data_IF_568112518685
#
_entry.id   IF_568112518685
#
_cell.length_a   1.000
_cell.length_b   1.000
_cell.length_c   1.000
_cell.angle_alpha   90.00
_cell.angle_beta   90.00
_cell.angle_gamma   90.00
#
_symmetry.space_group_name_H-M   'P 1'
#
loop_
_entity.id
_entity.type
_entity.pdbx_description
1 polymer ?
#
# COMPACT_ATOMS: atom_id res chain seq x y z
N UNK A 1 -78.32 -20.05 -18.17
CA UNK A 1 -78.77 -18.93 -17.68
C UNK A 1 -78.39 -18.81 -16.32
N UNK A 2 -77.29 -17.93 -15.96
CA UNK A 2 -77.81 -16.52 -16.35
C UNK A 2 -75.89 -16.12 -16.79
N UNK A 3 -75.86 -15.06 -17.50
CA UNK A 3 -74.52 -14.59 -17.61
C UNK A 3 -74.82 -13.24 -16.74
N UNK A 4 -73.87 -13.22 -16.12
CA UNK A 4 -73.22 -11.88 -14.94
C UNK A 4 -71.60 -11.60 -15.59
N UNK A 5 -71.92 -10.33 -16.32
CA UNK A 5 -71.04 -9.05 -16.20
C UNK A 5 -70.91 -8.22 -15.36
N UNK A 6 -70.02 -7.89 -15.36
CA UNK A 6 -69.60 -6.50 -14.21
C UNK A 6 -68.47 -6.35 -14.15
N UNK A 7 -67.07 -5.44 -14.80
CA UNK A 7 -66.87 -4.47 -15.40
C UNK A 7 -66.42 -3.50 -14.01
N UNK A 8 -65.23 -3.03 -14.00
CA UNK A 8 -64.61 -1.84 -13.11
C UNK A 8 -63.78 -1.89 -11.90
N UNK A 9 -62.47 -1.95 -12.65
CA UNK A 9 -61.56 -1.69 -11.48
C UNK A 9 -59.75 -1.35 -12.02
N UNK A 10 -59.85 -0.53 -12.95
CA UNK A 10 -58.19 -0.24 -13.27
C UNK A 10 -57.89 1.25 -12.64
N UNK A 11 -56.72 0.72 -11.82
CA UNK A 11 -56.16 1.55 -10.70
C UNK A 11 -54.62 1.51 -10.72
N UNK A 12 -54.44 1.87 -11.92
CA UNK A 12 -52.89 1.98 -12.22
C UNK A 12 -52.36 2.78 -10.98
N UNK A 13 -51.80 2.43 -9.76
CA UNK A 13 -51.10 3.23 -9.19
C UNK A 13 -49.73 2.65 -9.69
N UNK A 14 -48.79 3.05 -10.41
CA UNK A 14 -47.52 3.17 -11.07
C UNK A 14 -46.51 2.78 -9.69
N UNK A 15 -45.88 2.12 -9.44
CA UNK A 15 -44.91 1.26 -8.82
C UNK A 15 -44.09 1.21 -9.78
N UNK A 16 -43.78 2.03 -10.32
CA UNK A 16 -42.00 2.30 -10.73
C UNK A 16 -41.56 2.14 -9.55
N UNK A 17 -41.32 0.80 -9.22
CA UNK A 17 -40.27 0.27 -8.73
C UNK A 17 -38.77 0.33 -9.59
N UNK A 18 -38.40 1.50 -10.14
CA UNK A 18 -37.22 1.31 -10.46
C UNK A 18 -36.01 0.44 -9.86
N UNK A 19 -36.03 -0.83 -10.63
CA UNK A 19 -34.89 -1.35 -10.61
C UNK A 19 -33.82 -0.53 -10.03
N UNK A 20 -33.40 -0.37 -8.93
CA UNK A 20 -32.21 0.03 -8.33
C UNK A 20 -31.27 -1.54 -8.97
N UNK A 21 -30.83 -0.86 -9.99
CA UNK A 21 -29.40 -1.41 -10.48
C UNK A 21 -28.19 -1.04 -9.30
N UNK A 22 -28.32 -1.59 -8.52
CA UNK A 22 -27.09 -2.15 -7.39
C UNK A 22 -26.39 -2.44 -8.24
N UNK A 23 -25.58 -1.36 -8.94
CA UNK A 23 -23.89 -1.89 -9.61
C UNK A 23 -23.43 -1.83 -8.25
N UNK A 24 -23.37 -3.47 -7.23
CA UNK A 24 -22.37 -4.24 -6.96
C UNK A 24 -21.30 -4.73 -8.08
N UNK A 25 -21.01 -3.16 -8.72
CA UNK A 25 -19.73 -3.16 -9.00
C UNK A 25 -18.57 -4.07 -8.07
N UNK A 26 -17.96 -5.58 -8.31
CA UNK A 26 -16.95 -5.65 -6.99
C UNK A 26 -16.27 -4.86 -8.21
N UNK A 27 -15.34 -3.21 -7.69
CA UNK A 27 -14.66 -2.53 -7.98
C UNK A 27 -13.32 -3.78 -7.63
N UNK A 28 -13.13 -4.68 -8.95
CA UNK A 28 -12.10 -5.40 -9.21
C UNK A 28 -10.67 -4.19 -9.86
N UNK A 29 -9.87 -4.34 -8.97
CA UNK A 29 -8.45 -3.73 -9.97
C UNK A 29 -8.41 -3.56 -11.13
N UNK A 30 -7.72 -2.80 -11.92
CA UNK A 30 -7.17 -3.32 -13.15
C UNK A 30 -6.18 -4.89 -13.43
N UNK A 31 -5.95 -5.78 -14.28
CA UNK A 31 -5.50 -6.80 -14.00
C UNK A 31 -3.64 -6.81 -13.65
N UNK A 32 -3.45 -5.31 -14.44
CA UNK A 32 -1.76 -4.94 -14.20
C UNK A 32 -1.38 -4.66 -12.79
N UNK A 33 -2.42 -4.16 -12.03
CA UNK A 33 -2.33 -3.84 -10.81
C UNK A 33 -2.49 -5.07 -10.09
N UNK A 34 -2.74 -5.83 -10.35
CA UNK A 34 -3.07 -7.64 -9.61
C UNK A 34 -1.98 -7.93 -10.06
N UNK A 35 -1.85 -8.20 -11.43
CA UNK A 35 -0.41 -8.87 -11.28
C UNK A 35 0.68 -7.99 -11.04
N UNK A 36 1.02 -7.09 -10.97
CA UNK A 36 2.08 -6.51 -10.21
C UNK A 36 2.16 -6.17 -9.08
N UNK A 37 0.71 -6.05 -7.85
CA UNK A 37 0.97 -6.64 -7.13
C UNK A 37 1.49 -8.26 -6.34
N UNK A 38 0.60 -9.13 -6.92
CA UNK A 38 1.35 -10.35 -6.80
C UNK A 38 2.71 -10.60 -7.10
N UNK A 39 3.32 -10.31 -8.15
CA UNK A 39 4.63 -10.23 -8.36
C UNK A 39 5.92 -9.65 -7.75
N UNK A 40 5.19 -8.65 -7.13
CA UNK A 40 5.90 -8.06 -5.93
C UNK A 40 5.66 -8.79 -4.33
N UNK A 41 5.07 -9.32 -4.36
CA UNK A 41 4.62 -10.04 -3.29
C UNK A 41 5.38 -11.26 -3.42
N UNK A 42 5.48 -11.53 -4.02
CA UNK A 42 6.60 -13.07 -4.47
C UNK A 42 7.74 -12.76 -4.48
N UNK A 43 8.30 -11.83 -4.60
CA UNK A 43 9.32 -11.16 -4.70
C UNK A 43 10.79 -11.79 -3.81
N UNK A 44 11.87 -12.11 -3.34
CA UNK A 44 12.98 -12.59 -2.78
C UNK A 44 13.31 -11.64 -1.98
N UNK A 45 13.23 -10.47 -2.48
CA UNK A 45 13.72 -9.54 -1.75
C UNK A 45 12.53 -9.11 0.16
N UNK A 46 11.61 -9.41 -0.31
CA UNK A 46 10.54 -9.41 0.80
C UNK A 46 10.87 -10.50 1.66
N UNK A 47 11.71 -11.64 1.57
CA UNK A 47 12.44 -12.50 2.32
C UNK A 47 13.57 -12.33 3.07
N UNK A 48 13.94 -10.97 3.00
CA UNK A 48 15.23 -10.20 3.49
C UNK A 48 14.78 -9.63 5.20
N UNK A 49 15.02 -10.62 6.14
CA UNK A 49 14.71 -9.98 7.38
C UNK A 49 15.92 -10.20 8.43
N UNK A 50 16.03 -8.69 8.49
CA UNK A 50 17.30 -8.19 9.65
C UNK A 50 17.26 -9.23 10.95
N UNK A 51 18.31 -9.78 11.05
CA UNK A 51 18.83 -10.48 12.66
C UNK A 51 17.98 -9.39 13.79
N UNK A 52 17.47 -10.20 14.95
CA UNK A 52 16.37 -9.71 15.77
C UNK A 52 15.26 -8.87 15.50
N UNK A 53 14.53 -9.68 14.06
CA UNK A 53 13.38 -9.34 14.00
C UNK A 53 12.61 -10.11 14.46
N UNK A 54 11.33 -9.51 14.88
CA UNK A 54 10.22 -10.35 15.34
C UNK A 54 8.97 -9.88 14.56
N UNK A 55 7.83 -10.71 14.95
CA UNK A 55 6.30 -9.96 14.62
C UNK A 55 6.38 -9.92 13.18
N UNK A 56 6.96 -10.41 12.20
CA UNK A 56 7.03 -10.47 10.66
C UNK A 56 5.47 -10.25 10.02
N UNK A 57 4.56 -9.66 9.83
CA UNK A 57 3.50 -9.86 8.66
C UNK A 57 3.64 -8.90 7.27
N UNK A 58 3.13 -9.24 6.81
CA UNK A 58 2.83 -8.92 5.30
C UNK A 58 2.07 -8.56 4.87
N UNK A 59 1.91 -7.25 4.00
CA UNK A 59 0.53 -6.55 3.31
C UNK A 59 0.91 -6.47 1.91
N UNK A 60 -0.42 -6.35 1.22
CA UNK A 60 -0.58 -6.21 0.03
C UNK A 60 -2.01 -4.63 0.02
N UNK A 61 -1.49 -3.75 -0.48
CA UNK A 61 -2.62 -2.83 -0.78
C UNK A 61 -2.27 -2.75 -2.81
N UNK A 62 -3.01 -2.26 -3.36
CA UNK A 62 -3.23 -2.26 -4.54
C UNK A 62 -3.86 -0.51 -4.75
N UNK A 63 -2.44 -0.13 -5.89
CA UNK A 63 -3.16 1.69 -6.38
C UNK A 63 -5.08 1.77 -6.56
N UNK A 64 -5.58 1.21 -7.01
CA UNK A 64 -7.26 1.14 -6.92
C UNK A 64 -7.57 0.86 -5.84
N UNK A 65 -6.82 0.46 -4.23
CA UNK A 65 -7.86 0.59 -3.02
C UNK A 65 -7.04 1.19 -2.42
N UNK A 66 -6.15 2.51 -2.91
CA UNK A 66 -5.33 3.54 -2.06
C UNK A 66 -6.13 5.03 -2.41
N UNK A 67 -6.47 5.42 -1.52
CA UNK A 67 -7.11 7.32 -2.22
C UNK A 67 -5.98 7.80 -2.18
N UNK A 68 -4.86 7.78 -2.58
CA UNK A 68 -3.81 8.26 -3.21
C UNK A 68 -2.99 7.77 -4.28
N UNK A 69 -3.76 6.32 -4.89
CA UNK A 69 -3.47 5.58 -5.86
C UNK A 69 -1.88 4.83 -6.08
N UNK A 70 -1.45 4.54 -4.87
CA UNK A 70 -0.46 4.18 -4.31
C UNK A 70 -0.71 2.56 -4.07
N UNK A 71 -0.03 1.67 -4.59
CA UNK A 71 0.12 0.28 -4.37
C UNK A 71 1.19 0.18 -3.57
N UNK A 72 0.92 -0.54 -2.08
CA UNK A 72 2.21 -1.06 -1.22
C UNK A 72 2.18 -2.67 -1.08
N UNK A 73 3.62 -3.38 -1.14
CA UNK A 73 3.80 -4.28 -1.33
C UNK A 73 4.63 -4.56 0.04
N UNK A 74 4.29 -5.08 1.04
CA UNK A 74 5.53 -4.96 2.37
C UNK A 74 5.39 -6.13 3.17
N UNK A 75 6.78 -6.20 4.15
CA UNK A 75 6.59 -6.43 5.42
C UNK A 75 7.10 -5.30 6.51
N UNK A 76 6.25 -5.69 7.49
CA UNK A 76 6.69 -4.98 9.02
C UNK A 76 6.88 -5.91 9.95
N UNK A 77 8.04 -5.31 10.63
CA UNK A 77 8.85 -5.98 12.15
C UNK A 77 8.49 -5.59 12.92
N UNK A 78 8.69 -5.95 14.02
CA UNK A 78 9.27 -5.62 15.47
C UNK A 78 10.61 -6.08 15.74
N UNK A 79 11.60 -4.67 15.52
CA UNK A 79 12.98 -4.89 15.77
C UNK A 79 13.48 -4.79 17.17
N UNK A 80 14.38 -4.95 17.40
CA UNK A 80 15.35 -4.80 19.08
C UNK A 80 16.29 -4.32 18.43
N UNK A 81 17.09 -3.72 17.30
CA UNK A 81 18.26 -3.67 17.61
C UNK A 81 18.44 -2.08 17.46
N UNK A 82 19.40 -1.33 16.89
CA UNK A 82 19.79 0.28 16.67
C UNK A 82 19.14 0.83 15.33
N UNK A 83 18.53 1.82 14.56
CA UNK A 83 17.57 1.88 13.99
C UNK A 83 18.86 1.78 12.88
N UNK A 84 19.94 2.26 12.87
CA UNK A 84 21.30 2.54 12.36
C UNK A 84 21.31 0.92 11.59
N UNK A 85 21.55 0.15 12.06
CA UNK A 85 21.92 -1.36 12.35
C UNK A 85 20.70 -1.82 10.81
N UNK A 86 19.58 -1.37 11.85
CA UNK A 86 18.62 -2.03 10.93
C UNK A 86 18.69 -1.05 8.76
N UNK A 87 19.03 -0.31 9.20
CA UNK A 87 19.23 0.33 7.85
C UNK A 87 20.31 0.26 7.58
N UNK A 88 21.35 0.00 7.38
CA UNK A 88 23.23 -0.70 7.42
C UNK A 88 22.70 -2.13 7.12
N UNK A 89 21.70 -2.89 7.55
CA UNK A 89 21.47 -4.21 6.73
C UNK A 89 20.88 -4.40 5.86
N UNK A 90 19.96 -3.32 5.26
CA UNK A 90 19.42 -3.31 3.68
C UNK A 90 20.43 -2.44 2.93
N UNK A 91 20.81 -1.50 3.10
CA UNK A 91 22.23 -1.42 2.52
C UNK A 91 22.99 -2.31 2.12
N UNK A 92 23.33 -3.35 2.47
CA UNK A 92 24.34 -4.45 2.75
C UNK A 92 23.23 -5.37 1.48
N UNK A 93 22.10 -5.60 1.88
CA UNK A 93 21.90 -6.96 1.34
C UNK A 93 20.86 -6.33 0.02
N UNK A 94 20.42 -5.31 -0.62
CA UNK A 94 19.74 -5.11 -1.24
C UNK A 94 20.58 -4.86 -2.83
N UNK A 95 21.70 -3.72 -2.56
CA UNK A 95 22.57 -3.83 -3.74
C UNK A 95 22.95 -5.37 -4.53
N UNK A 96 23.35 -6.38 -3.65
CA UNK A 96 23.54 -7.45 -4.74
C UNK A 96 22.26 -8.10 -5.62
N UNK A 97 21.19 -7.40 -4.92
CA UNK A 97 19.69 -7.99 -5.71
C UNK A 97 19.90 -6.95 -6.69
N UNK A 98 20.49 -6.14 -7.34
CA UNK A 98 20.25 -4.98 -8.34
C UNK A 98 18.92 -3.27 -7.73
N UNK A 99 19.16 -3.38 -6.75
CA UNK A 99 18.56 -2.31 -5.76
C UNK A 99 19.53 -0.51 -5.94
N UNK A 100 19.47 -0.21 -6.45
CA UNK A 100 20.21 0.99 -6.19
C UNK A 100 19.96 2.25 -5.41
N UNK A 101 20.37 2.59 -3.93
CA UNK A 101 20.44 3.52 -3.27
C UNK A 101 19.79 4.89 -3.90
N UNK A 102 18.99 5.05 -4.01
CA UNK A 102 18.69 6.89 -4.99
C UNK A 102 18.75 7.90 -3.59
N UNK A 103 18.22 7.78 -2.68
CA UNK A 103 18.16 8.77 -1.26
C UNK A 103 18.32 7.98 0.22
N UNK A 104 18.86 8.99 0.60
CA UNK A 104 18.38 8.29 2.37
C UNK A 104 18.05 10.06 2.99
N UNK A 105 16.18 9.92 3.68
CA UNK A 105 16.20 11.27 3.97
C UNK A 105 16.43 10.72 5.53
N UNK A 106 17.35 11.99 5.93
CA UNK A 106 17.73 12.26 7.09
C UNK A 106 16.21 12.28 8.36
N UNK A 107 16.93 11.58 9.69
CA UNK A 107 15.24 11.87 10.52
C UNK A 107 15.02 13.22 10.82
N UNK A 108 14.46 14.19 10.05
CA UNK A 108 14.05 15.60 10.67
C UNK A 108 13.56 15.68 11.87
N UNK A 109 14.00 15.50 12.65
CA UNK A 109 13.67 15.67 14.13
C UNK A 109 12.75 17.42 13.92
N UNK A 110 11.59 17.58 13.73
CA UNK A 110 11.17 19.22 14.03
C UNK A 110 11.46 19.63 15.42
N UNK A 111 12.57 20.97 15.77
CA UNK A 111 12.04 21.42 16.56
C UNK A 111 10.54 21.64 16.79
N UNK A 112 9.85 21.72 18.06
CA UNK A 112 8.66 21.85 18.07
C UNK A 112 7.69 21.88 17.09
N UNK A 113 7.81 20.91 16.29
CA UNK A 113 6.87 20.14 15.32
C UNK A 113 6.22 18.97 15.03
N UNK A 114 5.24 18.40 14.42
CA UNK A 114 5.01 16.70 14.06
C UNK A 114 6.39 16.58 13.00
N UNK A 115 6.93 15.36 13.82
CA UNK A 115 7.88 15.06 12.64
C UNK A 115 7.57 14.17 11.59
N UNK A 116 7.96 15.04 10.06
CA UNK A 116 7.41 14.40 9.17
C UNK A 116 8.43 13.74 8.04
N UNK A 117 9.77 13.85 8.46
CA UNK A 117 11.02 13.53 7.82
C UNK A 117 11.05 12.05 8.43
N UNK A 118 10.56 10.39 8.37
CA UNK A 118 11.28 9.63 8.94
C UNK A 118 12.40 9.31 8.10
N UNK A 119 13.42 8.68 8.78
CA UNK A 119 14.51 8.14 7.84
C UNK A 119 13.91 6.84 7.37
N UNK A 120 14.05 7.05 5.55
CA UNK A 120 13.91 6.84 4.89
C UNK A 120 14.85 6.15 3.77
N UNK A 121 15.01 4.78 3.66
CA UNK A 121 15.96 4.78 2.34
C UNK A 121 15.07 3.99 1.50
N UNK A 122 15.30 5.22 -0.33
CA UNK A 122 14.60 4.50 -1.14
C UNK A 122 15.57 4.12 -2.41
N UNK A 123 15.24 2.99 -2.94
CA UNK A 123 15.99 1.86 -3.47
C UNK A 123 14.96 1.93 -4.91
N UNK A 124 15.77 2.36 -5.71
CA UNK A 124 15.43 1.97 -7.30
C UNK A 124 16.24 0.25 -7.79
N UNK A 125 15.39 -0.17 -8.73
CA UNK A 125 15.90 -1.32 -9.93
C UNK A 125 15.60 -0.89 -11.06
N UNK A 126 16.88 -0.73 -12.02
CA UNK A 126 16.29 -0.88 -13.67
C UNK A 126 15.72 -2.25 -14.18
N UNK A 127 15.79 -2.76 -13.68
CA UNK A 127 14.92 -4.50 -14.27
C UNK A 127 13.61 -4.14 -13.88
N UNK A 128 13.14 -3.04 -12.61
CA UNK A 128 11.97 -3.31 -12.54
C UNK A 128 11.68 -1.83 -12.40
N UNK A 129 11.63 -0.68 -13.60
CA UNK A 129 10.89 0.36 -13.78
C UNK A 129 9.48 0.84 -13.14
N UNK A 130 9.57 1.89 -12.60
CA UNK A 130 8.26 2.23 -12.03
C UNK A 130 8.32 2.10 -10.46
N UNK A 131 8.91 1.20 -10.02
CA UNK A 131 8.73 0.83 -8.83
C UNK A 131 9.75 0.82 -7.82
N UNK A 132 9.67 1.41 -6.59
CA UNK A 132 10.51 2.01 -5.63
C UNK A 132 10.28 0.89 -4.57
N UNK A 133 11.78 0.19 -3.88
CA UNK A 133 11.56 -0.33 -2.51
C UNK A 133 12.04 0.69 -1.62
N UNK A 134 11.20 0.87 -0.58
CA UNK A 134 11.47 1.80 0.54
C UNK A 134 11.71 1.14 2.02
N UNK A 135 12.77 1.18 2.85
CA UNK A 135 12.94 0.95 4.15
C UNK A 135 12.79 1.76 4.89
N UNK A 136 11.39 1.98 5.89
CA UNK A 136 11.02 3.02 6.61
C UNK A 136 11.43 2.46 8.39
N UNK A 137 11.99 4.00 8.78
CA UNK A 137 12.06 3.20 10.21
C UNK A 137 10.48 3.49 11.59
N UNK A 138 10.41 3.64 12.42
CA UNK A 138 9.08 3.10 12.85
C UNK A 138 8.77 4.27 13.59
N UNK A 139 7.83 5.11 13.76
CA UNK A 139 7.36 6.24 14.15
C UNK A 139 6.63 5.74 15.87
N UNK A 140 7.57 6.82 16.59
CA UNK A 140 7.43 6.60 18.16
C UNK A 140 6.07 6.84 17.98
N UNK A 141 5.61 6.02 19.58
CA UNK A 141 4.16 6.50 20.03
C UNK A 141 4.01 7.92 19.95
N UNK A 142 2.78 8.01 19.60
CA UNK A 142 1.91 9.50 20.03
C UNK A 142 1.24 9.68 20.48
N UNK A 143 0.90 9.95 21.69
CA UNK A 143 -0.42 9.33 22.97
C UNK A 143 -0.41 8.21 22.80
N UNK A 144 -1.89 7.74 22.44
CA UNK A 144 -2.44 6.63 22.88
C UNK A 144 -2.19 5.79 21.82
N UNK A 145 -1.16 5.98 20.39
CA UNK A 145 -1.19 5.53 19.33
C UNK A 145 0.19 4.52 19.58
N UNK A 146 0.33 3.13 19.20
CA UNK A 146 1.50 2.58 19.26
C UNK A 146 2.28 2.99 18.52
N UNK A 147 3.55 2.41 18.67
CA UNK A 147 4.63 2.69 17.59
C UNK A 147 4.60 2.08 16.19
N UNK A 148 4.89 2.28 15.06
CA UNK A 148 4.42 1.80 14.03
C UNK A 148 5.64 0.86 14.11
N UNK A 149 5.31 -0.45 13.27
CA UNK A 149 6.57 -1.27 13.23
C UNK A 149 7.83 -0.73 11.87
N UNK A 150 8.75 -1.29 12.14
CA UNK A 150 9.76 -1.20 11.20
C UNK A 150 9.51 -1.60 9.59
N UNK A 151 9.51 -1.40 8.57
CA UNK A 151 9.48 -1.24 6.94
C UNK A 151 10.41 -1.75 5.96
N UNK A 152 9.89 -3.06 4.98
CA UNK A 152 10.53 -3.20 3.79
C UNK A 152 9.32 -3.46 3.31
N UNK A 153 9.10 -2.10 1.87
CA UNK A 153 8.18 -2.46 1.30
C UNK A 153 8.10 -2.05 -0.23
N UNK A 154 7.94 -1.96 -1.12
CA UNK A 154 7.54 -1.57 -2.65
C UNK A 154 6.52 -0.70 -2.56
N UNK A 155 6.51 -0.10 -3.36
CA UNK A 155 5.77 1.49 -3.48
C UNK A 155 5.51 1.40 -5.01
N UNK A 156 4.65 1.26 -5.75
CA UNK A 156 4.24 1.92 -7.42
C UNK A 156 2.99 2.01 -6.96
N UNK A 157 2.88 2.83 -8.61
CA UNK A 157 1.92 3.25 -9.20
C UNK A 157 1.44 2.56 -10.64
N UNK A 158 0.31 2.83 -11.37
CA UNK A 158 -0.15 2.70 -12.71
C UNK A 158 0.88 3.61 -13.74
N UNK A 159 1.25 5.01 -13.59
CA UNK A 159 1.96 5.51 -14.24
C UNK A 159 3.60 5.26 -13.53
N UNK A 160 3.79 4.72 -12.92
CA UNK A 160 5.31 4.50 -12.00
C UNK A 160 6.01 5.41 -11.13
N UNK A 161 6.70 5.17 -10.52
CA UNK A 161 7.07 5.91 -9.63
C UNK A 161 8.31 5.79 -9.20
N UNK A 162 9.13 6.87 -8.67
CA UNK A 162 10.99 7.08 -8.82
C UNK A 162 10.99 7.45 -7.29
N UNK A 163 12.13 7.59 -6.13
CA UNK A 163 12.65 8.03 -5.77
C UNK A 163 12.39 9.65 -5.37
N UNK A 164 12.87 10.00 -6.15
CA UNK A 164 12.56 11.76 -6.64
C UNK A 164 11.06 12.40 -6.03
N UNK A 165 9.96 11.18 -6.63
CA UNK A 165 8.51 11.73 -6.07
C UNK A 165 8.25 11.29 -4.99
N UNK A 166 8.62 10.72 -3.90
CA UNK A 166 8.42 10.52 -3.05
C UNK A 166 8.96 11.22 -1.86
N UNK A 167 10.26 11.62 -2.24
CA UNK A 167 11.42 12.75 -1.51
C UNK A 167 11.11 14.12 -1.65
N UNK A 168 9.87 14.39 -1.69
CA UNK A 168 8.96 15.40 -1.96
C UNK A 168 8.38 16.00 -1.11
N UNK A 169 8.91 17.31 0.29
CA UNK A 169 8.33 17.38 1.63
C UNK A 169 6.84 18.28 0.74
#
# INVERSE_FOLDING_TARGET
>A
MIIVLSVVGVSAIGVLAGAVLLHVGKTSCPDVEEAMAQELADSTVLRLVPPNSSSVYRYVTKPCKDDDNIGQVGIGFGFSGADSAFLDYYKTELPPLGWTLRGELPAEVPGEGLALGRPQLCFENTGKPGVILNVDLPIPAMGDLPASPYFLEYRFTSEGLSCSDVQRP
#
